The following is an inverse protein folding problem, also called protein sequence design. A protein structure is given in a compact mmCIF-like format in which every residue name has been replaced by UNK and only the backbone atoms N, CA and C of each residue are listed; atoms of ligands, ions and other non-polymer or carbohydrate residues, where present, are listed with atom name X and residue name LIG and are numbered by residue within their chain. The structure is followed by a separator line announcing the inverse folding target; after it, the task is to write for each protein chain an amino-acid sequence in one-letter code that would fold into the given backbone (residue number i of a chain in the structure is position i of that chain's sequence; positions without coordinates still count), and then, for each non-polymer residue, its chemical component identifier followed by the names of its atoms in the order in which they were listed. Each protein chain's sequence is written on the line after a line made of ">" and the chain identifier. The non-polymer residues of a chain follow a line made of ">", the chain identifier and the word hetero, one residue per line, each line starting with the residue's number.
data_IF_790013894695
#
_entry.id   IF_790013894695
#
_cell.length_a   1.000
_cell.length_b   1.000
_cell.length_c   1.000
_cell.angle_alpha   90.00
_cell.angle_beta   90.00
_cell.angle_gamma   90.00
#
_symmetry.space_group_name_H-M   'P 1'
#
loop_
_entity.id
_entity.type
_entity.pdbx_description
1 polymer ?
#
# COMPACT_ATOMS: atom_id res chain seq x y z
N UNK A 1 -9.86 10.31 35.99
CA UNK A 1 -9.87 10.13 34.60
C UNK A 1 -9.36 9.55 33.80
N UNK A 2 -10.17 8.10 32.98
CA UNK A 2 -8.79 7.07 32.48
C UNK A 2 -8.36 8.08 31.03
N UNK A 3 -7.19 7.79 30.73
CA UNK A 3 -6.63 8.10 29.86
C UNK A 3 -6.64 7.31 28.30
N UNK A 4 -7.56 7.72 27.76
CA UNK A 4 -8.27 6.56 26.55
C UNK A 4 -7.37 7.29 25.50
N UNK A 5 -6.48 6.06 25.33
CA UNK A 5 -4.90 6.11 24.56
C UNK A 5 -6.15 5.08 23.02
N UNK A 6 -6.33 6.63 22.44
CA UNK A 6 -6.64 5.89 21.31
C UNK A 6 -5.61 5.41 20.22
N UNK A 7 -5.50 4.53 20.45
CA UNK A 7 -4.53 3.03 18.94
C UNK A 7 -4.98 4.06 17.52
N UNK A 8 -4.22 4.43 16.88
CA UNK A 8 -4.21 5.03 15.78
C UNK A 8 -3.22 3.62 14.82
N UNK A 9 -4.15 3.11 14.10
CA UNK A 9 -3.47 1.85 13.26
C UNK A 9 -3.33 2.77 12.45
N UNK A 10 -2.38 2.52 11.74
CA UNK A 10 -2.51 3.27 10.15
C UNK A 10 -1.82 2.09 9.28
N UNK A 11 -2.63 1.83 8.07
CA UNK A 11 -2.43 1.07 7.07
C UNK A 11 -1.16 1.26 6.71
N UNK A 12 0.16 0.57 6.62
CA UNK A 12 1.25 1.27 5.87
C UNK A 12 1.29 0.23 4.29
N UNK A 13 2.71 0.98 3.48
CA UNK A 13 2.68 -0.34 2.32
C UNK A 13 3.37 -1.51 2.67
N UNK A 14 2.89 -2.76 2.30
CA UNK A 14 3.95 -3.98 2.56
C UNK A 14 5.30 -3.63 2.35
N UNK A 15 6.35 -3.96 3.15
CA UNK A 15 7.56 -4.25 2.76
C UNK A 15 7.78 -5.47 1.51
N UNK A 16 6.74 -6.63 1.83
CA UNK A 16 7.10 -7.94 0.93
C UNK A 16 5.44 -8.30 0.22
N UNK A 17 5.33 -7.63 -1.28
CA UNK A 17 3.97 -8.66 -1.40
C UNK A 17 4.17 -9.74 -2.09
N UNK A 18 3.07 -10.95 -1.85
CA UNK A 18 3.03 -12.27 -2.08
C UNK A 18 3.52 -12.05 -3.73
N UNK A 19 4.17 -13.61 -3.88
CA UNK A 19 4.33 -13.91 -5.27
C UNK A 19 3.16 -13.84 -6.30
N UNK A 20 3.07 -13.13 -7.76
CA UNK A 20 2.05 -13.00 -8.45
C UNK A 20 0.84 -11.48 -7.64
N UNK A 21 1.32 -10.98 -7.06
CA UNK A 21 1.06 -9.47 -6.56
C UNK A 21 0.46 -8.60 -7.57
N UNK A 22 1.81 -8.04 -8.17
CA UNK A 22 2.17 -7.32 -9.01
C UNK A 22 1.35 -7.83 -10.80
N UNK A 23 1.31 -8.95 -10.67
CA UNK A 23 0.06 -9.36 -11.89
C UNK A 23 -1.42 -9.19 -11.82
N UNK A 24 -1.57 -9.51 -10.42
CA UNK A 24 -2.78 -9.06 -10.06
C UNK A 24 -3.27 -7.21 -9.88
N UNK A 25 -2.55 -6.56 -9.53
CA UNK A 25 -2.64 -5.42 -9.57
C UNK A 25 -2.47 -4.38 -11.06
N UNK A 26 -2.11 -5.29 -11.62
CA UNK A 26 -1.63 -4.49 -12.96
C UNK A 26 -2.98 -5.22 -14.05
N UNK A 27 -3.59 -6.19 -13.69
CA UNK A 27 -4.91 -6.86 -14.56
C UNK A 27 -5.72 -6.03 -13.83
N UNK A 28 -5.99 -5.49 -12.43
CA UNK A 28 -6.98 -4.75 -11.80
C UNK A 28 -7.06 -3.17 -12.62
N UNK A 29 -5.89 -2.79 -12.43
CA UNK A 29 -5.48 -1.25 -12.36
C UNK A 29 -5.62 -0.95 -13.96
N UNK A 30 -5.38 -2.06 -14.84
CA UNK A 30 -5.14 -2.13 -16.53
C UNK A 30 -4.11 -1.29 -16.50
N UNK A 31 -2.76 -1.69 -16.18
CA UNK A 31 -1.54 -1.14 -16.46
C UNK A 31 -0.19 -2.03 -16.62
N UNK A 32 0.44 -1.61 -17.39
CA UNK A 32 2.00 -3.14 -17.33
C UNK A 32 2.77 -3.15 -15.72
N UNK A 33 3.00 -4.21 -15.73
CA UNK A 33 4.05 -4.89 -14.54
C UNK A 33 5.12 -3.41 -14.15
N UNK A 34 5.55 -3.00 -15.11
CA UNK A 34 6.43 -2.13 -14.82
C UNK A 34 5.76 -0.61 -14.30
N UNK A 35 4.71 -0.37 -14.51
CA UNK A 35 4.03 0.79 -14.17
C UNK A 35 3.65 0.35 -12.75
N UNK A 36 3.35 -0.76 -12.10
CA UNK A 36 3.11 -1.45 -11.00
C UNK A 36 4.50 -1.02 -10.00
N UNK A 37 5.22 -1.96 -10.61
CA UNK A 37 7.06 -1.75 -10.13
C UNK A 37 7.29 -0.39 -9.76
N UNK A 38 7.56 0.46 -10.70
CA UNK A 38 7.54 1.70 -10.65
C UNK A 38 6.72 2.79 -9.79
N UNK A 39 5.16 2.60 -9.56
CA UNK A 39 4.54 3.29 -8.38
C UNK A 39 5.24 2.59 -7.04
N UNK A 40 5.07 1.69 -6.94
CA UNK A 40 5.34 0.87 -5.44
C UNK A 40 6.91 1.22 -5.18
N UNK A 41 7.53 0.95 -5.93
CA UNK A 41 9.24 1.22 -5.70
C UNK A 41 10.12 2.44 -5.76
N UNK A 42 9.72 3.00 -6.94
CA UNK A 42 10.69 3.61 -7.64
C UNK A 42 9.75 5.23 -7.26
N UNK A 43 8.26 5.61 -6.28
CA UNK A 43 7.80 6.38 -6.14
C UNK A 43 7.28 7.12 -7.26
N UNK A 44 6.85 6.33 -8.42
CA UNK A 44 6.59 7.62 -9.45
C UNK A 44 4.90 8.01 -8.95
N UNK A 45 4.70 9.10 -9.69
CA UNK A 45 3.75 10.19 -9.06
C UNK A 45 2.79 9.93 -10.37
N UNK A 46 1.61 10.30 -10.72
CA UNK A 46 0.50 10.21 -11.48
C UNK A 46 -0.92 9.41 -10.89
N UNK A 47 -2.00 9.85 -11.93
CA UNK A 47 -3.46 8.73 -11.60
C UNK A 47 -3.26 7.74 -11.77
N UNK A 48 -2.46 6.86 -12.58
CA UNK A 48 -2.28 5.17 -12.47
C UNK A 48 -1.49 5.16 -11.38
N UNK A 49 -0.24 5.44 -11.03
CA UNK A 49 0.29 5.33 -10.08
C UNK A 49 -0.09 5.05 -8.86
N UNK A 50 -1.42 6.68 -8.27
CA UNK A 50 -1.93 6.61 -7.15
C UNK A 50 -3.00 5.66 -6.73
N UNK A 51 -3.90 5.05 -7.68
CA UNK A 51 -4.32 4.13 -8.16
C UNK A 51 -4.18 2.76 -7.12
N UNK A 52 -2.99 2.31 -8.05
CA UNK A 52 -2.26 1.15 -8.02
C UNK A 52 -1.75 1.26 -6.63
N UNK A 53 -1.36 2.11 -5.48
CA UNK A 53 -0.73 2.51 -4.02
C UNK A 53 -1.95 2.36 -3.57
N UNK A 54 -3.34 2.97 -3.64
CA UNK A 54 -4.52 2.55 -3.03
C UNK A 54 -5.03 1.29 -3.11
N UNK A 55 -4.96 0.64 -4.19
CA UNK A 55 -5.30 -0.36 -4.22
C UNK A 55 -4.44 -1.72 -3.30
N UNK A 56 -3.03 -1.75 -3.65
CA UNK A 56 -2.17 -1.87 -2.90
C UNK A 56 -2.16 -2.13 -1.62
N UNK A 57 -2.45 -0.69 -0.91
CA UNK A 57 -2.69 -0.42 0.91
C UNK A 57 -3.59 -1.20 1.15
N UNK A 58 -5.27 -1.40 0.31
CA UNK A 58 -6.21 -1.82 0.30
C UNK A 58 -6.30 -3.50 0.64
N UNK A 59 -5.70 -4.16 -0.15
CA UNK A 59 -5.44 -5.38 -0.32
C UNK A 59 -4.22 -5.79 0.95
N UNK A 60 -3.01 -5.42 0.83
CA UNK A 60 -2.11 -5.69 0.96
C UNK A 60 -1.15 -4.88 2.37
N UNK A 61 -1.74 -3.37 2.51
CA UNK A 61 -1.16 -3.44 3.56
C UNK A 61 -1.20 -3.58 4.50
N UNK A 62 -0.14 -3.44 5.49
CA UNK A 62 0.16 -4.04 6.81
C UNK A 62 0.15 -3.15 7.80
N UNK A 63 -0.89 -3.16 9.25
CA UNK A 63 -1.58 -2.53 9.98
C UNK A 63 0.01 -2.48 10.69
N UNK A 64 0.34 -0.94 10.23
CA UNK A 64 1.55 -0.33 12.01
C UNK A 64 0.54 0.24 13.42
N UNK A 65 0.46 -0.23 14.46
CA UNK A 65 0.44 0.39 15.19
C UNK A 65 1.86 1.68 15.77
N UNK A 66 1.17 2.66 15.73
CA UNK A 66 2.19 3.81 16.14
C UNK A 66 2.38 3.61 17.68
N UNK A 67 3.27 2.87 18.28
CA UNK A 67 3.59 3.44 19.66
C UNK A 67 4.51 4.36 19.57
N UNK A 68 4.11 5.39 19.92
CA UNK A 68 4.82 6.98 19.72
C UNK A 68 5.39 6.66 21.28
N UNK A 69 6.56 6.36 21.40
CA UNK A 69 7.47 6.15 22.30
C UNK A 69 7.87 7.80 23.13
#
# INVERSE_FOLDING_TARGET
>A
MAKVIIRTTRKVMPALLPPGAIDDIAKVCGCGRKTVYNALRKGMKGPVSNRVKAYCLEKYGTEVENNNE
#
